data_IF_223051916515
#
_entry.id   IF_223051916515
#
_cell.length_a   1.000
_cell.length_b   1.000
_cell.length_c   1.000
_cell.angle_alpha   90.00
_cell.angle_beta   90.00
_cell.angle_gamma   90.00
#
_symmetry.space_group_name_H-M   'P 1'
#
loop_
_entity.id
_entity.type
_entity.pdbx_description
1 polymer ?
#
# COMPACT_ATOMS: atom_id res chain seq x y z
N UNK A 1 -38.98 -30.42 -56.43
CA UNK A 1 -37.29 -30.09 -55.88
C UNK A 1 -37.52 -29.07 -54.69
N UNK A 2 -36.86 -30.00 -52.88
CA UNK A 2 -37.39 -29.67 -51.88
C UNK A 2 -36.42 -29.43 -51.29
N UNK A 3 -36.38 -28.07 -50.69
CA UNK A 3 -35.43 -27.08 -50.20
C UNK A 3 -36.16 -27.09 -48.39
N UNK A 4 -35.64 -28.50 -48.04
CA UNK A 4 -35.39 -28.63 -46.30
C UNK A 4 -34.73 -27.45 -45.95
N UNK A 5 -35.33 -25.95 -45.12
CA UNK A 5 -34.24 -25.41 -44.65
C UNK A 5 -33.92 -25.73 -42.84
N UNK A 6 -32.93 -26.62 -43.03
CA UNK A 6 -32.50 -26.85 -41.33
C UNK A 6 -32.46 -25.65 -40.21
N UNK A 7 -33.28 -25.19 -39.69
CA UNK A 7 -33.57 -24.62 -38.63
C UNK A 7 -32.55 -25.15 -37.09
N UNK A 8 -30.83 -24.66 -37.42
CA UNK A 8 -30.22 -24.80 -35.92
C UNK A 8 -30.99 -23.94 -34.92
N UNK A 9 -32.02 -25.37 -33.95
CA UNK A 9 -31.98 -24.08 -32.76
C UNK A 9 -30.93 -24.10 -31.88
N UNK A 10 -30.44 -22.95 -31.57
CA UNK A 10 -29.47 -22.44 -30.52
C UNK A 10 -30.07 -23.64 -28.98
N UNK A 11 -28.77 -23.87 -28.09
CA UNK A 11 -29.52 -24.58 -26.70
C UNK A 11 -29.54 -23.58 -25.77
N UNK A 12 -30.56 -23.82 -25.51
CA UNK A 12 -31.39 -22.69 -24.25
C UNK A 12 -30.57 -23.55 -23.23
N UNK A 13 -29.65 -22.57 -22.75
CA UNK A 13 -28.78 -23.31 -21.63
C UNK A 13 -29.63 -22.68 -20.05
N UNK A 14 -30.67 -24.08 -19.48
CA UNK A 14 -31.36 -23.63 -18.20
C UNK A 14 -30.19 -23.31 -17.15
N UNK A 15 -30.04 -22.14 -16.63
CA UNK A 15 -29.61 -21.82 -15.59
C UNK A 15 -30.18 -22.09 -14.02
N UNK A 16 -29.03 -23.62 -13.66
CA UNK A 16 -29.82 -24.31 -12.71
C UNK A 16 -29.07 -23.09 -11.43
N UNK A 17 -30.06 -22.73 -10.97
CA UNK A 17 -30.18 -21.85 -9.22
C UNK A 17 -30.14 -22.92 -8.48
N UNK A 18 -28.82 -23.29 -7.46
CA UNK A 18 -29.13 -24.01 -6.11
C UNK A 18 -29.01 -22.52 -5.24
N UNK A 19 -30.30 -22.53 -4.28
CA UNK A 19 -30.25 -21.96 -3.67
C UNK A 19 -30.25 -22.89 -2.04
N UNK A 20 -28.99 -22.79 -0.89
CA UNK A 20 -28.59 -23.37 0.30
C UNK A 20 -28.75 -22.20 1.32
N UNK A 21 -29.02 -22.96 2.66
CA UNK A 21 -29.50 -21.80 3.36
C UNK A 21 -28.83 -21.15 4.24
N UNK A 22 -27.09 -22.13 4.19
CA UNK A 22 -26.50 -21.35 4.57
C UNK A 22 -24.35 -20.78 3.73
N UNK A 23 -25.49 -20.56 2.10
CA UNK A 23 -23.63 -20.48 1.47
C UNK A 23 -24.62 -19.75 0.14
N UNK A 24 -24.43 -18.66 -0.12
CA UNK A 24 -24.22 -18.17 -1.24
C UNK A 24 -25.19 -18.87 -2.80
N UNK A 25 -25.26 -17.66 -3.27
CA UNK A 25 -26.09 -17.96 -4.64
C UNK A 25 -25.02 -18.95 -6.00
N UNK A 26 -25.49 -19.87 -5.97
CA UNK A 26 -24.51 -21.21 -7.28
C UNK A 26 -24.87 -21.04 -8.65
N UNK A 27 -24.42 -20.01 -9.48
CA UNK A 27 -24.54 -20.05 -10.95
C UNK A 27 -23.03 -20.99 -11.10
N UNK A 28 -24.34 -22.06 -11.91
CA UNK A 28 -23.45 -23.33 -12.87
C UNK A 28 -23.18 -23.00 -14.66
N UNK A 29 -22.13 -21.64 -14.82
CA UNK A 29 -21.75 -21.76 -15.84
C UNK A 29 -21.04 -22.85 -16.84
N UNK A 30 -21.23 -23.71 -17.84
CA UNK A 30 -20.26 -24.37 -18.39
C UNK A 30 -18.99 -24.49 -18.24
N UNK A 31 -18.34 -23.25 -17.53
CA UNK A 31 -16.84 -23.38 -17.15
C UNK A 31 -16.36 -23.43 -15.47
N UNK A 32 -17.25 -23.64 -14.66
CA UNK A 32 -16.49 -24.13 -13.14
C UNK A 32 -17.70 -23.41 -12.45
N UNK A 33 -17.83 -23.87 -11.30
CA UNK A 33 -18.87 -23.48 -9.97
C UNK A 33 -18.12 -22.32 -9.46
N UNK A 34 -18.65 -20.79 -9.48
CA UNK A 34 -18.17 -19.55 -9.27
C UNK A 34 -19.31 -19.59 -7.91
N UNK A 35 -18.37 -19.57 -6.33
CA UNK A 35 -19.33 -19.11 -5.45
C UNK A 35 -19.34 -17.32 -5.52
N UNK A 36 -20.90 -17.32 -5.27
CA UNK A 36 -21.19 -15.27 -5.37
C UNK A 36 -21.50 -15.35 -4.22
N UNK A 37 -21.20 -14.42 -3.43
CA UNK A 37 -21.95 -13.35 -2.51
C UNK A 37 -21.97 -12.50 -2.56
N UNK A 38 -23.60 -12.03 -1.80
CA UNK A 38 -23.96 -10.21 -1.63
C UNK A 38 -23.00 -9.46 -0.47
N UNK A 39 -22.47 -8.53 -1.24
CA UNK A 39 -21.65 -7.67 -0.20
C UNK A 39 -22.33 -6.62 0.74
N UNK A 40 -22.56 -7.11 1.99
CA UNK A 40 -23.27 -6.11 2.97
C UNK A 40 -22.60 -4.74 2.77
N UNK A 41 -21.91 -4.11 2.10
CA UNK A 41 -21.52 -2.69 1.70
C UNK A 41 -22.24 -2.25 0.74
N UNK A 42 -21.81 -2.23 -0.67
CA UNK A 42 -22.78 -2.15 -1.86
C UNK A 42 -23.69 -2.93 -2.62
N UNK A 43 -23.85 -3.57 -1.64
CA UNK A 43 -25.16 -4.89 -1.88
C UNK A 43 -25.10 -5.55 -3.36
N UNK A 44 -24.37 -5.05 -4.00
CA UNK A 44 -23.31 -6.07 -5.34
C UNK A 44 -23.25 -7.49 -4.95
N UNK A 45 -23.84 -8.22 -5.58
CA UNK A 45 -23.08 -9.78 -5.77
C UNK A 45 -22.35 -9.37 -6.56
N UNK A 46 -20.90 -10.81 -5.60
CA UNK A 46 -19.86 -11.02 -6.66
C UNK A 46 -18.85 -12.15 -5.72
N UNK A 47 -18.07 -13.06 -6.50
CA UNK A 47 -17.29 -13.47 -6.44
C UNK A 47 -16.52 -13.90 -5.28
N UNK A 48 -16.34 -15.10 -4.59
CA UNK A 48 -16.31 -14.93 -3.11
C UNK A 48 -14.69 -14.39 -3.15
N UNK A 49 -13.33 -14.81 -4.04
CA UNK A 49 -12.26 -14.23 -3.84
C UNK A 49 -12.25 -12.75 -3.83
N UNK A 50 -13.14 -11.89 -4.22
CA UNK A 50 -13.42 -10.42 -4.33
C UNK A 50 -14.20 -9.81 -2.23
N UNK A 51 -13.86 -10.96 -1.61
CA UNK A 51 -13.93 -10.84 -0.26
C UNK A 51 -12.65 -11.99 0.37
N UNK A 52 -12.89 -10.97 1.69
CA UNK A 52 -11.66 -12.03 3.13
C UNK A 52 -12.03 -13.01 3.40
N UNK A 53 -11.71 -13.96 3.57
CA UNK A 53 -12.28 -14.73 4.82
C UNK A 53 -13.18 -14.43 5.73
N UNK A 54 -14.10 -15.00 5.57
CA UNK A 54 -15.43 -14.68 6.92
C UNK A 54 -15.85 -13.46 7.01
N UNK A 55 -15.62 -12.30 5.72
CA UNK A 55 -15.59 -10.84 5.73
C UNK A 55 -17.25 -10.48 5.23
N UNK A 56 -18.10 -9.76 5.04
CA UNK A 56 -19.05 -9.37 5.04
C UNK A 56 -19.19 -8.73 3.64
N UNK A 57 -18.35 -7.68 3.82
CA UNK A 57 -17.94 -6.96 3.08
C UNK A 57 -16.89 -7.12 1.63
N UNK A 58 -17.42 -6.44 0.69
CA UNK A 58 -16.12 -6.48 -0.43
C UNK A 58 -14.60 -6.40 -0.13
N UNK A 59 -13.96 -6.80 -0.87
CA UNK A 59 -12.38 -5.61 -0.71
C UNK A 59 -12.31 -4.16 -0.92
N UNK A 60 -13.39 -3.83 -2.04
CA UNK A 60 -13.64 -2.22 -2.14
C UNK A 60 -14.18 -1.63 -1.45
N UNK A 61 -15.31 -2.04 -0.30
CA UNK A 61 -15.95 -1.46 0.25
C UNK A 61 -15.09 -1.52 1.89
N UNK A 62 -14.46 -2.16 2.36
CA UNK A 62 -13.81 -2.43 3.35
C UNK A 62 -12.33 -1.02 2.89
N UNK A 63 -11.50 -1.66 1.94
CA UNK A 63 -10.71 -0.04 1.53
C UNK A 63 -11.34 0.89 1.54
N UNK A 64 -12.75 1.25 0.79
CA UNK A 64 -13.30 2.78 1.32
C UNK A 64 -13.52 2.95 2.76
N UNK A 65 -14.27 2.03 3.37
CA UNK A 65 -14.18 2.22 4.76
C UNK A 65 -12.99 2.86 5.81
N UNK A 66 -11.51 1.83 5.09
CA UNK A 66 -10.86 2.17 6.13
C UNK A 66 -9.81 3.43 5.65
N UNK A 67 -10.10 3.55 4.34
CA UNK A 67 -9.67 5.35 4.04
C UNK A 67 -10.76 5.95 4.57
N UNK A 68 -12.06 6.36 4.83
CA UNK A 68 -13.11 6.90 5.12
C UNK A 68 -12.45 7.16 6.84
N UNK A 69 -12.01 6.20 6.96
CA UNK A 69 -11.45 6.21 8.76
C UNK A 69 -10.25 7.34 8.75
N UNK A 70 -9.12 6.63 8.44
CA UNK A 70 -7.82 7.41 8.04
C UNK A 70 -8.60 8.92 7.71
N UNK A 71 -9.03 9.32 6.69
CA UNK A 71 -9.42 10.59 6.58
C UNK A 71 -9.65 11.53 7.43
N UNK A 72 -10.72 11.11 8.28
CA UNK A 72 -11.61 11.58 9.82
C UNK A 72 -10.41 11.83 10.30
N UNK A 73 -9.09 11.14 11.12
CA UNK A 73 -8.38 11.22 11.93
C UNK A 73 -6.64 11.76 11.06
N UNK A 74 -6.82 12.54 10.26
CA UNK A 74 -5.40 12.98 10.20
C UNK A 74 -4.58 13.43 10.99
N UNK A 75 -3.20 12.58 10.98
CA UNK A 75 -2.00 12.58 11.26
C UNK A 75 -2.12 11.03 12.73
N UNK A 76 -3.66 10.32 13.17
CA UNK A 76 -3.72 9.89 14.03
C UNK A 76 -2.41 8.77 13.91
N UNK A 77 -2.65 7.78 12.57
CA UNK A 77 -1.75 7.03 12.33
C UNK A 77 0.09 6.97 12.90
N UNK A 78 0.45 8.17 12.27
CA UNK A 78 1.66 9.21 12.12
C UNK A 78 1.99 9.63 14.01
N UNK A 79 1.42 9.95 14.47
CA UNK A 79 1.44 10.21 15.77
C UNK A 79 1.20 9.11 17.16
N UNK A 80 0.66 7.82 16.71
CA UNK A 80 0.43 6.90 17.26
C UNK A 80 1.69 5.94 16.68
N UNK A 81 2.36 6.09 15.70
CA UNK A 81 3.88 5.56 15.48
C UNK A 81 4.95 5.86 15.64
N UNK A 82 4.61 7.21 16.34
CA UNK A 82 5.99 8.17 16.56
C UNK A 82 5.90 7.61 17.97
N UNK A 83 5.29 7.43 18.82
CA UNK A 83 5.30 7.18 20.26
C UNK A 83 5.31 5.92 20.08
N UNK A 84 4.88 4.78 19.60
CA UNK A 84 5.33 3.34 19.52
C UNK A 84 6.99 3.05 18.99
N UNK A 85 6.85 3.42 18.11
CA UNK A 85 8.27 2.67 17.53
C UNK A 85 9.22 3.71 18.05
N UNK A 86 9.23 4.93 18.10
CA UNK A 86 10.55 5.90 18.13
C UNK A 86 10.34 6.35 20.22
N UNK A 87 9.23 6.21 20.54
CA UNK A 87 8.97 7.08 21.66
C UNK A 87 9.40 8.73 21.88
N UNK A 88 9.05 9.12 20.62
CA UNK A 88 9.18 10.51 20.77
C UNK A 88 7.08 10.80 20.36
N UNK A 89 7.01 12.03 20.74
CA UNK A 89 6.10 13.06 20.80
C UNK A 89 5.39 13.75 18.98
N UNK A 90 4.55 14.03 18.72
CA UNK A 90 4.74 14.98 17.84
C UNK A 90 5.43 16.14 17.53
N UNK A 91 5.36 16.81 18.68
CA UNK A 91 6.15 18.41 19.00
C UNK A 91 7.39 17.91 18.70
N UNK A 92 7.78 16.92 19.91
CA UNK A 92 9.37 16.52 19.53
C UNK A 92 9.62 16.25 17.78
N UNK A 93 8.79 15.49 17.47
CA UNK A 93 9.28 15.17 15.90
C UNK A 93 9.09 16.52 15.11
N UNK A 94 8.47 17.85 15.23
CA UNK A 94 8.18 18.79 14.61
C UNK A 94 9.21 19.67 15.20
N UNK A 95 9.99 19.27 16.17
CA UNK A 95 11.07 20.48 16.59
C UNK A 95 12.45 19.71 15.73
N UNK A 96 12.89 18.56 15.70
CA UNK A 96 13.98 17.79 14.88
C UNK A 96 13.84 18.38 13.44
N UNK A 97 12.81 18.26 13.03
CA UNK A 97 12.21 18.59 11.62
C UNK A 97 12.47 20.03 11.21
N UNK A 98 12.17 21.00 12.22
CA UNK A 98 12.18 22.40 12.35
C UNK A 98 13.63 23.25 12.63
N UNK A 99 14.93 22.14 13.10
CA UNK A 99 16.23 22.23 13.42
C UNK A 99 16.84 21.72 12.15
N UNK A 100 16.37 20.72 11.32
CA UNK A 100 16.27 20.67 10.01
C UNK A 100 16.01 21.37 8.57
N UNK A 101 15.40 22.96 8.81
CA UNK A 101 15.41 23.30 7.84
C UNK A 101 13.69 23.03 7.29
N UNK A 102 13.06 21.80 7.79
CA UNK A 102 12.45 21.02 6.84
C UNK A 102 12.94 20.01 5.90
N UNK A 103 14.23 19.88 5.75
CA UNK A 103 14.93 19.05 4.72
C UNK A 103 15.59 17.73 4.95
N UNK A 104 15.78 17.12 4.34
CA UNK A 104 16.51 15.67 4.62
C UNK A 104 17.64 15.75 5.28
N UNK A 105 18.35 15.27 6.59
CA UNK A 105 19.14 15.43 6.99
C UNK A 105 20.48 15.19 5.94
N UNK A 106 20.64 14.45 4.92
CA UNK A 106 21.78 14.05 4.20
C UNK A 106 21.50 14.73 2.84
N UNK A 107 20.43 14.91 2.01
CA UNK A 107 20.41 15.34 0.83
C UNK A 107 19.79 16.14 0.45
N UNK A 108 19.27 16.95 1.45
CA UNK A 108 18.96 18.30 1.65
C UNK A 108 17.65 18.30 0.47
N UNK A 109 17.14 17.54 0.38
CA UNK A 109 15.48 17.85 -0.53
C UNK A 109 14.47 18.06 0.45
N UNK A 110 13.46 18.83 0.09
CA UNK A 110 12.68 19.63 1.23
C UNK A 110 11.98 18.19 1.18
N UNK A 111 11.68 18.12 2.57
CA UNK A 111 10.36 17.13 3.18
C UNK A 111 9.49 18.15 4.50
N UNK A 112 8.00 17.69 3.86
CA UNK A 112 7.34 18.09 4.35
C UNK A 112 6.17 16.96 4.17
N UNK A 113 4.85 17.41 5.14
CA UNK A 113 3.80 16.62 5.14
C UNK A 113 2.87 16.60 3.75
N UNK A 114 2.86 17.97 3.48
CA UNK A 114 2.55 18.08 2.62
C UNK A 114 2.66 17.89 1.38
N UNK A 115 4.13 17.62 0.90
CA UNK A 115 4.67 17.37 -0.09
C UNK A 115 4.44 15.85 -0.43
N UNK A 116 5.00 14.93 1.05
CA UNK A 116 4.39 13.62 1.47
C UNK A 116 3.35 13.09 0.27
N UNK A 117 2.11 14.01 1.34
CA UNK A 117 0.73 13.54 0.61
C UNK A 117 0.84 13.73 -0.78
N UNK A 118 1.56 14.87 -1.51
CA UNK A 118 1.50 15.12 -3.09
C UNK A 118 2.44 13.79 -3.73
N UNK A 119 3.32 13.86 -3.49
CA UNK A 119 4.23 12.86 -4.28
C UNK A 119 4.96 11.72 -3.67
N UNK A 120 3.87 10.95 -2.96
CA UNK A 120 4.33 9.72 -2.19
C UNK A 120 5.75 9.75 -1.30
N UNK A 121 6.72 10.83 -1.60
CA UNK A 121 7.67 10.53 -0.71
C UNK A 121 7.17 10.62 0.43
N UNK A 122 7.65 8.90 0.87
CA UNK A 122 7.69 8.53 2.55
C UNK A 122 8.81 9.54 3.35
N UNK A 123 8.23 10.15 4.50
CA UNK A 123 9.46 10.52 5.55
C UNK A 123 9.52 9.77 6.33
N UNK A 124 10.95 9.23 6.61
CA UNK A 124 11.30 8.16 8.01
C UNK A 124 12.29 9.18 9.31
N UNK A 125 11.57 8.54 10.54
CA UNK A 125 12.42 8.56 11.16
C UNK A 125 13.88 8.17 11.67
N UNK A 126 14.64 8.11 11.10
CA UNK A 126 16.07 7.55 11.70
C UNK A 126 16.56 7.35 12.95
N UNK A 127 16.96 6.36 13.00
CA UNK A 127 17.43 5.51 14.59
C UNK A 127 18.18 4.87 14.45
N UNK A 128 19.51 4.92 15.51
CA UNK A 128 20.18 3.45 15.71
C UNK A 128 19.31 2.64 16.05
N UNK A 129 19.66 1.34 15.42
CA UNK A 129 18.73 0.12 15.63
C UNK A 129 18.97 -0.48 17.05
N UNK A 130 20.47 -0.52 17.75
CA UNK A 130 21.03 -1.07 18.89
C UNK A 130 20.51 -0.26 20.04
N UNK A 131 20.80 1.24 20.24
CA UNK A 131 19.94 2.01 21.11
C UNK A 131 19.33 2.67 21.13
N UNK A 132 18.16 2.91 19.79
CA UNK A 132 16.86 3.44 19.30
C UNK A 132 17.25 5.05 19.23
N UNK A 133 18.39 5.63 19.88
CA UNK A 133 18.49 6.52 19.53
C UNK A 133 18.26 7.58 18.04
N UNK A 134 17.48 8.95 18.58
CA UNK A 134 17.36 9.48 16.93
C UNK A 134 18.06 10.25 16.42
N UNK A 135 18.31 9.79 15.21
CA UNK A 135 19.74 10.86 14.76
C UNK A 135 18.95 11.76 13.76
N UNK A 136 17.56 11.79 13.14
CA UNK A 136 17.36 12.90 12.52
C UNK A 136 15.82 12.19 11.29
N UNK A 137 15.93 13.10 10.49
CA UNK A 137 14.32 12.88 9.98
C UNK A 137 15.10 12.96 8.39
N UNK A 138 14.98 11.58 7.85
CA UNK A 138 15.47 11.68 6.34
C UNK A 138 13.87 11.39 5.15
N UNK A 139 14.53 11.86 3.74
CA UNK A 139 13.21 11.17 2.93
C UNK A 139 13.68 9.70 2.69
N UNK A 140 12.89 8.79 2.69
CA UNK A 140 12.99 7.47 1.86
C UNK A 140 13.76 6.60 1.24
N UNK A 141 14.80 7.77 0.25
CA UNK A 141 15.84 7.37 -0.57
C UNK A 141 16.80 7.24 0.41
N UNK A 142 17.38 8.46 1.04
CA UNK A 142 18.54 7.91 2.09
C UNK A 142 18.11 6.88 2.84
N UNK A 143 17.14 6.95 4.03
CA UNK A 143 16.74 6.14 4.58
C UNK A 143 16.94 4.76 4.50
N UNK A 144 16.75 4.44 2.56
CA UNK A 144 17.19 3.15 2.33
C UNK A 144 18.02 2.80 1.95
N UNK A 145 19.03 4.23 1.70
CA UNK A 145 20.86 4.28 1.53
C UNK A 145 21.51 3.18 2.83
N UNK A 146 20.92 4.02 4.00
CA UNK A 146 21.16 3.40 5.48
C UNK A 146 21.33 2.12 5.68
N UNK A 147 19.95 1.85 5.53
CA UNK A 147 19.42 0.57 5.83
C UNK A 147 20.16 -0.40 4.86
N UNK A 148 20.22 -0.59 3.67
CA UNK A 148 20.88 -1.28 2.30
C UNK A 148 22.58 -1.72 2.42
N UNK A 149 23.10 -0.23 3.28
CA UNK A 149 24.11 -0.62 4.15
C UNK A 149 24.66 -0.81 5.37
N UNK A 150 23.68 -1.16 5.85
CA UNK A 150 23.22 -1.60 7.36
C UNK A 150 24.01 -1.15 8.19
N UNK A 151 23.61 0.43 7.97
CA UNK A 151 24.13 1.39 9.07
C UNK A 151 25.81 1.10 9.27
N UNK A 152 26.52 0.62 8.43
CA UNK A 152 28.05 0.55 7.79
C UNK A 152 28.65 1.59 7.62
N UNK A 153 29.29 2.06 7.95
CA UNK A 153 30.34 3.76 7.49
C UNK A 153 31.25 3.15 6.89
N UNK A 154 31.73 1.80 6.61
CA UNK A 154 32.90 1.29 6.17
C UNK A 154 31.88 0.72 4.55
N UNK A 155 30.95 0.23 4.62
CA UNK A 155 30.23 -0.08 3.14
C UNK A 155 29.74 1.39 2.90
N UNK A 156 29.84 2.00 3.11
CA UNK A 156 29.41 3.65 2.58
C UNK A 156 30.84 3.98 2.26
N UNK A 157 31.67 4.53 2.76
CA UNK A 157 32.49 4.83 2.58
C UNK A 157 33.70 4.08 1.25
N UNK A 158 33.63 2.91 1.58
CA UNK A 158 33.51 2.09 0.24
C UNK A 158 32.89 2.32 -1.17
N UNK A 159 31.93 2.70 -0.98
CA UNK A 159 30.73 2.66 -2.12
C UNK A 159 31.33 4.34 -2.52
N UNK A 160 31.49 5.61 -1.99
CA UNK A 160 32.09 6.41 -2.19
C UNK A 160 33.71 6.37 -3.22
N UNK A 161 34.00 5.62 -2.75
CA UNK A 161 35.43 5.41 -3.47
C UNK A 161 35.37 4.73 -4.83
N UNK A 162 34.75 3.56 -4.64
CA UNK A 162 34.12 3.19 -5.96
C UNK A 162 33.17 3.77 -6.68
N UNK A 163 32.70 4.69 -6.41
CA UNK A 163 32.03 5.64 -7.35
C UNK A 163 33.32 6.57 -7.49
N UNK A 164 33.81 7.01 -6.94
CA UNK A 164 34.61 8.16 -7.45
C UNK A 164 36.05 7.54 -9.03
N UNK A 165 36.12 6.39 -8.32
CA UNK A 165 37.28 5.71 -9.39
C UNK A 165 36.60 5.10 -10.71
N UNK A 166 35.18 4.87 -10.59
CA UNK A 166 34.53 4.42 -11.90
C UNK A 166 33.77 5.47 -12.43
N UNK A 167 33.23 6.69 -12.04
CA UNK A 167 32.86 7.36 -12.46
C UNK A 167 31.54 7.73 -11.81
N UNK A 168 30.94 9.46 -11.34
CA UNK A 168 29.55 8.94 -11.16
C UNK A 168 28.28 9.22 -12.17
N UNK A 169 27.38 9.05 -12.11
CA UNK A 169 26.67 9.28 -12.83
C UNK A 169 25.87 10.28 -12.25
N UNK A 170 25.82 11.37 -13.26
CA UNK A 170 25.06 12.54 -13.43
C UNK A 170 23.85 12.52 -14.13
N UNK A 171 22.54 12.13 -13.27
CA UNK A 171 21.13 12.42 -13.76
C UNK A 171 20.99 13.49 -14.58
N UNK A 172 21.09 13.09 -15.76
CA UNK A 172 19.72 14.23 -16.94
C UNK A 172 18.66 14.77 -16.14
N UNK A 173 18.54 15.96 -16.04
CA UNK A 173 17.61 16.90 -15.41
C UNK A 173 16.46 17.01 -16.64
#
# INVERSE_FOLDING_TARGET
LDITTHRRRRPIFLLKLYITPYFGVYLSTGMGVSCMKTCRGCGEVKPLDEFDIGRGKCKPCRRAIQRAYRNSRPGYHRNHNLKQRYGITPEEYESILAAQNFMCAICEVEISHALEYKTGRTVAVDHNHETGEIRGILCSKCNLVLGHARESTDILYKSIVYLSERGTYTPKR
#
